data_IF_708211151482
#
_entry.id   IF_708211151482
#
_cell.length_a   1.000
_cell.length_b   1.000
_cell.length_c   1.000
_cell.angle_alpha   90.00
_cell.angle_beta   90.00
_cell.angle_gamma   90.00
#
_symmetry.space_group_name_H-M   'P 1'
#
loop_
_entity.id
_entity.type
_entity.pdbx_description
1 polymer ?
#
# COMPACT_ATOMS: atom_id res chain seq x y z
N UNK A 1 -3.41 -8.81 -6.03
CA UNK A 1 -3.13 -7.94 -6.84
C UNK A 1 -1.20 -7.46 -6.51
N UNK A 2 -0.54 -7.60 -7.20
CA UNK A 2 1.17 -7.22 -7.51
C UNK A 2 1.60 -5.76 -7.45
N UNK A 3 1.97 -4.92 -6.18
CA UNK A 3 2.06 -3.63 -6.64
C UNK A 3 3.04 -2.99 -7.29
N UNK A 4 3.92 -3.27 -7.77
CA UNK A 4 4.63 -3.15 -9.04
C UNK A 4 4.13 -3.35 -10.40
N UNK A 5 3.44 -4.33 -10.90
CA UNK A 5 2.47 -4.38 -12.17
C UNK A 5 1.30 -3.30 -11.54
N UNK A 6 1.06 -2.97 -10.51
CA UNK A 6 -0.82 -2.02 -10.19
C UNK A 6 -0.04 -0.29 -10.39
N UNK A 7 1.06 0.14 -10.67
CA UNK A 7 1.19 1.27 -10.29
C UNK A 7 0.93 1.98 -11.97
N UNK A 8 -0.02 3.24 -11.54
CA UNK A 8 -0.47 3.81 -12.87
C UNK A 8 0.45 4.74 -13.31
N UNK A 9 0.96 5.01 -14.30
CA UNK A 9 2.08 5.76 -14.99
C UNK A 9 1.94 7.07 -15.15
N UNK A 10 0.09 7.55 -15.58
CA UNK A 10 -0.24 8.94 -15.69
C UNK A 10 -0.45 9.38 -14.19
N UNK A 11 -0.93 8.75 -13.16
CA UNK A 11 -0.75 9.36 -12.10
C UNK A 11 0.09 9.66 -11.15
N UNK A 12 1.61 8.30 -12.14
CA UNK A 12 2.69 8.69 -11.44
C UNK A 12 3.85 9.96 -11.66
N UNK A 13 3.34 9.97 -13.70
CA UNK A 13 3.48 11.21 -13.97
C UNK A 13 2.96 12.83 -13.48
N UNK A 14 1.66 12.78 -13.22
CA UNK A 14 1.14 13.80 -11.82
C UNK A 14 1.91 13.93 -10.69
N UNK A 15 2.43 12.89 -9.93
CA UNK A 15 2.81 13.00 -8.57
C UNK A 15 3.88 14.00 -9.06
N UNK A 16 5.04 13.45 -9.77
CA UNK A 16 6.09 13.60 -10.16
C UNK A 16 6.55 15.38 -10.51
N UNK A 17 5.04 15.69 -11.08
CA UNK A 17 5.10 17.02 -11.68
C UNK A 17 4.49 18.03 -10.56
N UNK A 18 3.63 17.26 -9.74
CA UNK A 18 3.33 18.11 -8.42
C UNK A 18 4.02 18.31 -7.07
N UNK A 19 5.65 17.17 -7.18
CA UNK A 19 6.84 17.12 -6.30
C UNK A 19 7.84 17.94 -6.33
N UNK A 20 7.48 19.29 -7.56
CA UNK A 20 8.74 20.27 -7.82
C UNK A 20 9.73 19.63 -8.20
N UNK A 21 9.87 18.30 -8.74
CA UNK A 21 11.03 17.89 -9.50
C UNK A 21 11.42 18.44 -10.83
N UNK A 22 12.80 18.66 -10.95
CA UNK A 22 13.19 19.18 -12.17
C UNK A 22 12.53 18.90 -13.31
N UNK A 23 12.04 19.33 -14.44
CA UNK A 23 11.27 19.01 -15.23
C UNK A 23 12.28 18.05 -16.11
N UNK A 24 13.48 17.79 -16.15
CA UNK A 24 14.19 17.09 -16.98
C UNK A 24 14.10 15.85 -15.57
N UNK A 25 14.03 15.65 -14.80
CA UNK A 25 13.98 14.61 -14.09
C UNK A 25 12.72 14.05 -14.14
N UNK A 26 11.08 14.85 -14.38
CA UNK A 26 10.02 14.54 -14.36
C UNK A 26 10.02 13.93 -15.85
N UNK A 27 10.69 14.39 -17.54
CA UNK A 27 10.42 13.86 -18.68
C UNK A 27 11.53 12.47 -18.90
N UNK A 28 12.64 12.41 -17.62
CA UNK A 28 13.40 11.29 -17.86
C UNK A 28 12.54 10.03 -17.44
N UNK A 29 11.64 10.01 -16.40
CA UNK A 29 10.65 9.23 -15.42
C UNK A 29 9.65 9.32 -16.90
N UNK A 30 9.34 10.08 -17.52
CA UNK A 30 8.10 9.64 -18.36
C UNK A 30 8.13 9.12 -19.77
N UNK A 31 9.34 9.36 -19.79
CA UNK A 31 9.78 9.17 -20.89
C UNK A 31 10.69 7.42 -20.65
N UNK A 32 11.08 7.23 -19.90
CA UNK A 32 11.18 5.69 -18.61
C UNK A 32 9.74 5.02 -18.99
N UNK A 33 8.52 5.32 -18.88
CA UNK A 33 7.35 4.85 -18.51
C UNK A 33 6.82 4.73 -20.15
N UNK A 34 7.12 5.56 -21.10
CA UNK A 34 6.26 5.45 -22.09
C UNK A 34 7.09 4.63 -22.98
N UNK A 35 5.97 4.16 -24.56
CA UNK A 35 6.32 2.84 -25.18
C UNK A 35 6.50 1.95 -24.89
N UNK A 36 6.46 1.57 -23.46
CA UNK A 36 6.94 -0.14 -22.36
C UNK A 36 6.73 -1.01 -23.40
N UNK A 37 7.22 -2.03 -23.79
CA UNK A 37 6.83 -3.23 -24.44
C UNK A 37 7.64 -4.27 -23.93
N UNK A 38 6.49 -5.61 -23.84
CA UNK A 38 7.24 -7.29 -23.26
C UNK A 38 6.63 -7.80 -24.43
N UNK A 39 7.30 -9.11 -24.20
CA UNK A 39 6.92 -10.09 -24.74
C UNK A 39 6.95 -11.22 -23.70
N UNK A 40 6.17 -12.52 -23.89
CA UNK A 40 6.40 -13.83 -23.11
C UNK A 40 7.20 -15.42 -23.98
N UNK A 41 8.27 -15.48 -23.19
CA UNK A 41 8.68 -16.55 -23.78
C UNK A 41 8.74 -17.74 -23.08
N UNK A 42 8.29 -18.88 -23.69
CA UNK A 42 8.05 -20.10 -23.20
C UNK A 42 8.58 -21.01 -24.18
N UNK A 43 9.72 -21.88 -23.82
CA UNK A 43 10.55 -22.82 -24.60
C UNK A 43 11.65 -21.84 -25.73
N UNK A 44 10.70 -22.80 -26.91
CA UNK A 44 10.98 -21.80 -28.13
C UNK A 44 9.90 -20.50 -28.78
N UNK A 45 8.96 -21.03 -28.15
CA UNK A 45 8.19 -19.87 -28.74
C UNK A 45 8.06 -18.27 -27.79
N UNK A 46 8.45 -17.25 -28.78
CA UNK A 46 8.02 -15.60 -28.41
C UNK A 46 6.53 -15.14 -29.01
N UNK A 47 6.01 -14.76 -28.18
CA UNK A 47 5.05 -13.87 -28.41
C UNK A 47 4.96 -12.83 -29.25
N UNK A 48 4.33 -11.73 -29.97
CA UNK A 48 4.49 -10.98 -30.23
C UNK A 48 4.36 -9.58 -29.23
N UNK A 49 4.82 -8.33 -29.35
CA UNK A 49 5.28 -7.35 -28.64
C UNK A 49 3.52 -6.77 -28.04
N UNK A 50 3.78 -6.75 -26.59
CA UNK A 50 2.70 -6.00 -25.54
C UNK A 50 2.83 -4.42 -25.41
N UNK A 51 2.05 -3.92 -25.70
CA UNK A 51 2.47 -2.64 -24.77
C UNK A 51 1.90 -2.40 -23.35
N UNK A 52 3.08 -1.79 -22.65
CA UNK A 52 2.98 -2.13 -20.89
C UNK A 52 2.37 -0.67 -20.72
N UNK A 53 1.36 -0.54 -20.01
CA UNK A 53 0.78 1.05 -20.11
C UNK A 53 0.64 1.48 -18.66
N UNK A 54 0.79 0.40 -17.72
CA UNK A 54 0.67 -0.01 -16.35
C UNK A 54 1.95 -0.61 -15.86
N UNK A 55 2.38 -0.44 -14.18
CA UNK A 55 3.44 -0.64 -14.07
C UNK A 55 4.35 -0.55 -14.22
N UNK A 56 5.39 -0.91 -13.03
CA UNK A 56 6.68 -0.58 -13.32
C UNK A 56 7.59 -2.23 -13.03
N UNK A 57 8.69 -2.53 -13.55
CA UNK A 57 9.41 -3.92 -13.59
C UNK A 57 9.82 -4.27 -12.25
N UNK A 58 8.90 -5.40 -11.82
CA UNK A 58 9.40 -6.00 -10.64
C UNK A 58 11.47 -6.60 -11.06
N UNK A 59 12.34 -6.22 -9.73
CA UNK A 59 13.63 -6.08 -9.64
C UNK A 59 14.53 -5.05 -10.46
N UNK A 60 13.33 -4.27 -11.13
CA UNK A 60 14.30 -2.98 -12.36
C UNK A 60 14.85 -1.94 -10.63
N UNK A 61 16.39 -1.33 -11.30
CA UNK A 61 17.20 -0.43 -9.61
C UNK A 61 16.02 0.78 -9.78
N UNK A 62 15.19 1.47 -10.69
CA UNK A 62 14.22 2.13 -10.72
C UNK A 62 13.05 2.05 -9.96
N UNK A 63 12.81 0.96 -9.87
CA UNK A 63 11.36 0.41 -9.22
C UNK A 63 10.83 0.94 -7.87
N UNK A 64 12.17 0.50 -6.69
CA UNK A 64 11.51 1.44 -5.14
C UNK A 64 11.77 2.26 -5.27
N UNK A 65 12.48 3.07 -6.20
CA UNK A 65 12.40 4.97 -6.63
C UNK A 65 11.33 5.57 -6.71
N UNK A 66 10.68 4.81 -7.99
CA UNK A 66 9.18 4.89 -8.22
C UNK A 66 8.15 4.56 -7.55
N UNK A 67 7.96 3.18 -6.88
CA UNK A 67 7.05 3.38 -5.69
C UNK A 67 7.31 4.13 -4.06
N UNK A 68 8.48 4.40 -4.06
CA UNK A 68 8.36 5.45 -2.93
C UNK A 68 7.70 6.68 -3.32
N UNK A 69 8.47 7.22 -4.05
CA UNK A 69 7.55 8.54 -4.98
C UNK A 69 5.67 7.90 -5.17
N UNK A 70 5.68 7.49 -5.56
CA UNK A 70 3.97 6.97 -5.73
C UNK A 70 3.05 6.68 -4.48
N UNK A 71 3.57 6.47 -3.55
CA UNK A 71 3.17 6.00 -2.21
C UNK A 71 3.30 7.17 -1.40
N UNK A 72 4.11 8.01 -1.53
CA UNK A 72 4.63 9.50 -0.62
C UNK A 72 3.14 10.46 -0.63
N UNK A 73 2.62 10.69 -1.51
CA UNK A 73 1.38 11.29 -1.36
C UNK A 73 0.38 10.43 -0.37
N UNK A 74 0.02 9.23 -0.84
CA UNK A 74 -0.79 8.72 0.04
C UNK A 74 -0.66 8.80 1.57
N UNK A 75 0.90 8.27 1.59
CA UNK A 75 1.22 8.35 3.45
C UNK A 75 0.89 9.46 4.17
N UNK A 76 1.43 10.65 3.43
CA UNK A 76 1.10 12.02 3.50
C UNK A 76 -0.29 12.36 3.82
N UNK A 77 -1.39 12.43 3.09
CA UNK A 77 -3.07 12.49 3.04
C UNK A 77 -3.11 11.47 4.37
N UNK A 78 -2.66 10.40 4.26
CA UNK A 78 -3.35 9.12 5.31
C UNK A 78 -3.08 9.62 7.20
N UNK A 79 -1.87 10.17 6.99
CA UNK A 79 -1.23 10.50 8.07
C UNK A 79 -1.43 11.86 8.41
N UNK A 80 -2.20 12.87 7.64
CA UNK A 80 -2.61 13.88 8.15
C UNK A 80 -4.77 14.09 8.29
N UNK A 81 -4.77 13.14 7.65
CA UNK A 81 -6.44 12.48 8.05
C UNK A 81 -5.88 11.88 9.77
N UNK A 82 -5.44 10.93 10.05
CA UNK A 82 -5.20 10.14 11.42
C UNK A 82 -4.40 11.68 12.21
N UNK A 83 -3.90 12.62 11.92
CA UNK A 83 -3.89 13.00 12.96
C UNK A 83 -5.05 13.89 13.34
N UNK A 84 -5.66 14.34 12.24
CA UNK A 84 -6.83 15.03 12.63
C UNK A 84 -8.09 14.22 13.37
N UNK A 85 -7.93 13.21 13.08
CA UNK A 85 -8.91 12.69 14.44
C UNK A 85 -8.53 12.24 15.68
N UNK A 86 -7.37 12.88 16.22
CA UNK A 86 -6.46 12.80 17.82
C UNK A 86 -6.43 11.06 17.33
N UNK A 87 -5.96 10.55 16.69
CA UNK A 87 -5.91 9.11 16.87
C UNK A 87 -4.31 8.43 17.02
N UNK A 88 -3.94 8.13 18.19
CA UNK A 88 -2.91 7.69 18.40
C UNK A 88 -2.16 6.59 18.07
N UNK A 89 -2.72 6.51 16.11
CA UNK A 89 -1.86 5.73 15.27
C UNK A 89 -0.48 6.33 14.55
N UNK A 90 0.03 5.22 14.17
CA UNK A 90 1.10 5.89 13.62
C UNK A 90 1.03 4.52 12.36
N UNK A 91 1.99 5.13 11.31
CA UNK A 91 1.78 4.29 9.61
C UNK A 91 3.08 3.97 9.50
N UNK A 92 3.85 3.47 9.14
CA UNK A 92 4.50 2.93 8.77
C UNK A 92 4.89 1.65 7.10
N UNK A 93 6.03 2.31 6.57
CA UNK A 93 5.64 1.69 4.90
C UNK A 93 6.80 1.39 4.36
N UNK A 94 7.07 0.13 4.38
CA UNK A 94 8.02 -0.14 3.10
C UNK A 94 7.91 -1.04 1.86
N UNK A 95 8.09 -0.24 1.25
CA UNK A 95 7.81 -0.50 -0.20
C UNK A 95 6.27 -0.84 -0.59
N UNK A 96 5.75 -1.73 -0.45
CA UNK A 96 4.85 -2.56 -0.72
C UNK A 96 3.77 -3.03 0.20
N UNK A 97 4.43 -3.08 2.00
CA UNK A 97 4.00 -3.45 2.81
C UNK A 97 3.81 -2.13 3.76
N UNK A 98 1.76 -1.93 4.47
CA UNK A 98 2.14 -1.52 5.28
C UNK A 98 1.74 -1.78 6.34
N UNK A 99 2.28 -0.95 7.25
CA UNK A 99 1.95 -0.96 8.98
C UNK A 99 1.11 0.02 9.80
N UNK A 100 0.01 -0.25 10.32
CA UNK A 100 -0.72 0.83 11.25
C UNK A 100 -0.85 0.14 12.73
N UNK A 101 -0.24 1.42 13.22
CA UNK A 101 0.79 0.59 14.69
C UNK A 101 -1.04 1.62 15.85
N UNK A 102 -1.07 0.94 16.56
CA UNK A 102 -2.26 1.52 17.39
C UNK A 102 -2.18 1.82 19.00
N UNK A 103 -1.65 2.67 19.63
CA UNK A 103 -1.91 2.65 20.84
C UNK A 103 -2.78 2.72 21.47
N UNK A 104 -3.59 2.39 22.61
CA UNK A 104 -5.07 2.26 23.64
C UNK A 104 -4.50 1.59 24.97
N UNK A 105 -5.41 2.27 25.69
CA UNK A 105 -5.74 1.19 27.29
C UNK A 105 -6.73 0.03 27.01
N UNK A 106 -7.64 0.30 26.12
CA UNK A 106 -8.74 -0.75 25.87
C UNK A 106 -8.56 -1.45 24.66
N UNK A 107 -8.56 -2.09 24.46
CA UNK A 107 -8.25 -3.48 23.24
C UNK A 107 -9.54 -3.20 22.25
N UNK A 108 -11.14 -3.07 22.57
CA UNK A 108 -12.22 -2.27 22.13
C UNK A 108 -12.18 -1.39 21.20
N UNK A 109 -11.53 -0.36 22.77
CA UNK A 109 -11.25 1.31 21.87
C UNK A 109 -10.38 0.99 20.45
N UNK A 110 -8.93 0.30 20.59
CA UNK A 110 -7.88 -0.37 19.78
C UNK A 110 -9.06 -0.72 18.11
N UNK A 111 -9.33 -1.71 18.23
CA UNK A 111 -9.90 -2.36 17.40
C UNK A 111 -10.78 -1.57 16.47
N UNK A 112 -11.85 -1.27 17.26
CA UNK A 112 -12.58 0.19 16.48
C UNK A 112 -11.67 1.06 15.65
N UNK A 113 -10.90 1.78 16.30
CA UNK A 113 -10.20 2.56 15.64
C UNK A 113 -8.92 2.32 14.62
N UNK A 114 -9.02 1.14 14.94
CA UNK A 114 -7.43 0.70 13.90
C UNK A 114 -8.73 -0.19 12.67
N UNK A 115 -10.03 -0.43 12.75
CA UNK A 115 -10.78 -0.33 12.19
C UNK A 115 -11.58 0.39 11.15
N UNK A 116 -11.40 1.47 11.51
CA UNK A 116 -11.85 3.12 11.14
C UNK A 116 -10.62 3.46 10.35
N UNK A 117 -9.50 3.06 10.69
CA UNK A 117 -7.87 3.59 9.94
C UNK A 117 -7.77 2.48 8.62
N UNK A 118 -8.12 1.28 8.65
CA UNK A 118 -7.88 0.72 7.68
C UNK A 118 -8.36 0.66 6.68
N UNK A 119 -10.03 1.12 6.87
CA UNK A 119 -11.24 1.63 5.84
C UNK A 119 -10.84 2.85 5.61
N UNK A 120 -10.61 3.61 6.12
CA UNK A 120 -9.30 4.93 5.24
C UNK A 120 -8.74 4.67 4.29
N UNK A 121 -7.25 3.74 4.71
CA UNK A 121 -6.46 3.67 3.96
C UNK A 121 -6.56 2.64 2.80
N UNK A 122 -7.70 2.11 3.22
CA UNK A 122 -8.03 1.56 1.98
C UNK A 122 -8.74 2.11 0.66
N UNK A 123 -9.87 3.03 0.90
CA UNK A 123 -10.97 3.36 0.13
C UNK A 123 -9.53 4.70 -0.27
N UNK A 124 -8.58 4.81 0.44
CA UNK A 124 -7.10 6.18 -0.49
C UNK A 124 -6.81 5.57 -1.34
N UNK A 125 -6.32 3.87 -1.14
CA UNK A 125 -5.53 3.59 -1.96
C UNK A 125 -6.10 3.05 -3.08
N UNK A 126 -7.07 3.00 -3.03
CA UNK A 126 -8.04 2.51 -4.33
C UNK A 126 -8.06 4.02 -5.29
N UNK A 127 -8.11 4.97 -4.89
CA UNK A 127 -7.65 6.38 -5.24
C UNK A 127 -6.69 6.23 -6.35
N UNK A 128 -5.26 5.74 -5.45
CA UNK A 128 -4.29 5.17 -6.52
C UNK A 128 -4.38 4.41 -7.01
N UNK A 129 -5.13 3.60 -7.44
CA UNK A 129 -5.04 2.77 -8.69
C UNK A 129 -4.80 1.10 -7.57
N UNK A 130 -4.47 1.36 -6.05
CA UNK A 130 -4.02 -0.06 -5.27
C UNK A 130 -5.37 -0.52 -4.54
N UNK A 131 -4.79 -1.83 -4.64
CA UNK A 131 -5.60 -2.56 -3.36
C UNK A 131 -5.04 -2.86 -2.47
N UNK A 132 -5.56 -3.33 -1.58
CA UNK A 132 -5.20 -4.19 -0.27
C UNK A 132 -5.27 -5.74 -0.02
N UNK A 133 -4.29 -6.23 -0.47
CA UNK A 133 -4.25 -8.00 -0.39
C UNK A 133 -5.05 -8.35 0.96
N UNK A 134 -5.96 -8.58 1.13
CA UNK A 134 -6.58 -8.75 2.08
C UNK A 134 -6.20 -10.52 2.95
N UNK A 135 -5.89 -11.45 2.19
CA UNK A 135 -5.51 -12.29 2.56
C UNK A 135 -4.03 -12.36 3.20
N UNK A 136 -3.74 -11.43 3.22
CA UNK A 136 -2.26 -11.22 3.27
C UNK A 136 -2.16 -10.20 4.73
N UNK A 137 -3.27 -9.56 5.10
CA UNK A 137 -3.57 -8.62 6.08
C UNK A 137 -3.35 -9.48 7.50
N UNK A 138 -2.55 -9.04 8.55
CA UNK A 138 -2.46 -10.01 9.71
C UNK A 138 -2.98 -8.64 10.37
N UNK A 139 -3.21 -9.10 12.09
CA UNK A 139 -3.25 -8.27 13.20
C UNK A 139 -2.39 -8.81 14.18
N UNK A 140 -1.78 -8.11 15.15
CA UNK A 140 -1.15 -8.43 16.17
C UNK A 140 -0.96 -7.78 17.43
N UNK A 141 -1.13 -8.23 18.31
CA UNK A 141 -1.55 -7.78 19.66
C UNK A 141 -0.42 -7.37 20.60
N UNK A 142 -0.04 -6.55 21.26
CA UNK A 142 0.73 -6.81 22.26
C UNK A 142 0.47 -6.08 23.48
N UNK A 143 0.20 -6.70 24.56
CA UNK A 143 0.39 -6.86 26.05
C UNK A 143 1.48 -6.52 27.00
N UNK A 144 1.25 -5.47 27.95
CA UNK A 144 2.18 -6.20 28.84
C UNK A 144 1.40 -6.87 29.92
N UNK A 145 0.61 -7.13 29.88
CA UNK A 145 0.18 -8.41 31.19
C UNK A 145 0.51 -9.54 30.99
N UNK A 146 0.65 -9.88 32.34
CA UNK A 146 1.54 -11.67 32.13
C UNK A 146 0.41 -12.40 32.28
N UNK A 147 -1.02 -12.21 32.24
CA UNK A 147 -1.45 -13.32 32.30
C UNK A 147 -2.17 -13.62 30.91
N UNK A 148 -2.58 -14.55 30.72
CA UNK A 148 -3.45 -15.29 29.38
C UNK A 148 -4.42 -14.12 28.65
N UNK A 149 -4.09 -13.75 27.48
CA UNK A 149 -4.38 -12.79 26.92
C UNK A 149 -4.81 -13.34 25.93
N UNK A 150 -6.43 -13.23 25.54
CA UNK A 150 -7.19 -13.95 24.37
C UNK A 150 -7.31 -12.51 24.09
N UNK A 151 -7.36 -12.06 22.47
CA UNK A 151 -7.93 -10.72 22.42
C UNK A 151 -8.27 -11.10 21.52
N UNK A 152 -9.81 -10.42 20.61
CA UNK A 152 -10.85 -10.39 20.46
C UNK A 152 -10.56 -9.88 19.13
N UNK A 153 -11.02 -10.87 18.12
CA UNK A 153 -10.69 -11.04 16.58
C UNK A 153 -10.87 -9.65 16.34
N UNK A 154 -9.93 -9.27 15.34
CA UNK A 154 -9.70 -8.73 14.35
C UNK A 154 -10.90 -8.33 12.92
N UNK A 155 -11.62 -7.81 13.07
CA UNK A 155 -12.45 -8.01 11.80
C UNK A 155 -12.31 -6.75 10.61
N UNK A 156 -11.20 -7.13 10.03
CA UNK A 156 -10.89 -5.81 9.06
C UNK A 156 -11.76 -6.31 7.86
N UNK A 157 -12.62 -7.48 7.68
CA UNK A 157 -13.76 -7.65 6.02
C UNK A 157 -13.93 -6.65 5.74
N UNK A 158 -14.29 -6.52 4.64
CA UNK A 158 -15.41 -6.24 4.04
C UNK A 158 -16.82 -7.02 4.47
N UNK A 159 -17.66 -6.60 4.23
CA UNK A 159 -19.22 -7.68 4.93
C UNK A 159 -19.33 -8.46 4.12
N UNK A 160 -19.17 -9.71 4.49
CA UNK A 160 -19.46 -11.30 4.46
C UNK A 160 -17.98 -11.85 4.42
N UNK A 161 -16.86 -11.40 4.85
CA UNK A 161 -14.94 -11.89 4.63
C UNK A 161 -15.08 -12.19 6.00
N UNK A 162 -14.29 -13.92 6.19
CA UNK A 162 -14.05 -14.41 7.85
C UNK A 162 -13.11 -13.06 8.32
N UNK A 163 -13.31 -12.58 9.85
CA UNK A 163 -12.66 -12.39 10.50
C UNK A 163 -11.31 -12.51 10.80
N UNK A 164 -10.26 -11.50 10.78
CA UNK A 164 -8.60 -11.87 11.11
C UNK A 164 -8.64 -12.76 12.05
N UNK A 165 -7.90 -13.80 12.79
CA UNK A 165 -7.76 -14.00 13.89
C UNK A 165 -6.55 -13.65 14.19
N UNK A 166 -6.14 -12.72 15.09
CA UNK A 166 -4.89 -12.38 15.88
C UNK A 166 -4.04 -13.34 15.95
N UNK A 167 -2.49 -13.51 15.30
CA UNK A 167 -1.95 -14.43 15.73
C UNK A 167 -0.88 -14.23 17.01
N UNK A 168 -0.77 -14.97 17.75
CA UNK A 168 0.52 -14.78 19.26
C UNK A 168 1.64 -14.74 18.49
N UNK A 169 1.87 -14.14 19.11
CA UNK A 169 3.97 -13.79 19.50
C UNK A 169 4.50 -14.54 20.19
#
# INVERSE_FOLDING_TARGET
>A
MQFFPSLNHCLLALILGKAEFNSKVVNFFSNYLINRKTNYFWNNFSSHLFNVNVGVGQGLALSPILSVLYLSPFLHILEKYLKNLDLKISILSFVDDGLLIMQSKLFQSSNTRLFSSYNVASKLLSKFSLLVEYSKTEGFYFSRSQGTFNPPPLNLSPIGSPSLIPKDI
#
